data_IF_638456931654
#
_entry.id   IF_638456931654
#
_cell.length_a   1.000
_cell.length_b   1.000
_cell.length_c   1.000
_cell.angle_alpha   90.00
_cell.angle_beta   90.00
_cell.angle_gamma   90.00
#
_symmetry.space_group_name_H-M   'P 1'
#
loop_
_entity.id
_entity.type
_entity.pdbx_description
1 polymer ?
#
# COMPACT_ATOMS: atom_id res chain seq x y z
N UNK A 1 0.44 -3.22 0.50
CA UNK A 1 1.35 -4.38 1.19
C UNK A 1 0.62 -5.55 0.77
N UNK A 2 1.77 -6.51 0.54
CA UNK A 2 1.50 -8.15 0.07
C UNK A 2 0.30 -8.73 1.36
N UNK A 3 -0.55 -8.93 0.84
CA UNK A 3 -1.33 -10.14 2.25
C UNK A 3 -1.67 -11.31 1.77
N UNK A 4 -1.51 -12.36 2.73
CA UNK A 4 -1.54 -14.04 2.40
C UNK A 4 -2.85 -14.38 1.46
N UNK A 5 -3.66 -13.68 1.86
CA UNK A 5 -5.09 -13.80 0.72
C UNK A 5 -5.66 -13.11 0.19
N UNK A 6 -4.49 -12.02 -0.98
CA UNK A 6 -5.00 -11.13 -1.74
C UNK A 6 -3.92 -11.79 -2.81
N UNK A 7 -4.00 -12.17 -4.47
CA UNK A 7 -3.36 -12.26 -5.41
C UNK A 7 -2.95 -11.09 -6.29
N UNK A 8 -2.91 -9.75 -5.51
CA UNK A 8 -2.49 -8.61 -5.58
C UNK A 8 -0.95 -8.11 -5.07
N UNK A 9 -0.19 -7.62 -5.90
CA UNK A 9 1.04 -7.66 -5.37
C UNK A 9 0.72 -5.78 -5.41
N UNK A 10 1.91 -4.91 -4.77
CA UNK A 10 2.22 -3.25 -4.64
C UNK A 10 2.39 -3.26 -6.56
N UNK A 11 1.69 -1.79 -7.20
CA UNK A 11 2.13 -1.21 -8.00
C UNK A 11 3.86 -0.54 -7.52
N UNK A 12 4.30 -0.77 -8.75
CA UNK A 12 6.11 -0.45 -8.37
C UNK A 12 5.77 1.60 -8.88
N UNK A 13 6.98 1.77 -8.12
CA UNK A 13 6.56 2.93 -7.65
C UNK A 13 6.25 4.35 -8.70
N UNK A 14 6.77 4.02 -9.58
CA UNK A 14 6.44 4.85 -10.93
C UNK A 14 5.48 4.66 -11.64
N UNK A 15 4.40 3.65 -11.02
CA UNK A 15 2.90 3.77 -11.50
C UNK A 15 2.26 4.76 -10.46
N UNK A 16 2.75 4.29 -9.19
CA UNK A 16 1.75 5.81 -7.71
C UNK A 16 1.94 6.03 -8.12
N UNK A 17 3.45 6.94 -8.42
CA UNK A 17 3.64 8.64 -8.55
C UNK A 17 3.18 8.69 -10.22
N UNK A 18 3.01 8.29 -10.85
CA UNK A 18 2.21 8.57 -12.40
C UNK A 18 0.65 8.97 -11.99
N UNK A 19 0.28 8.54 -11.30
CA UNK A 19 -1.24 7.88 -11.01
C UNK A 19 -1.90 9.32 -9.96
N UNK A 20 -0.47 9.34 -9.24
CA UNK A 20 -0.47 10.58 -8.15
C UNK A 20 -0.71 12.22 -8.90
N UNK A 21 0.14 11.93 -9.78
CA UNK A 21 -0.12 13.15 -10.83
C UNK A 21 -0.86 13.66 -11.50
N UNK A 22 -1.41 12.24 -12.44
CA UNK A 22 -2.45 12.67 -12.87
C UNK A 22 -3.71 13.26 -12.01
N UNK A 23 -3.64 12.89 -10.84
CA UNK A 23 -4.96 13.37 -9.96
C UNK A 23 -4.85 14.69 -9.67
N UNK A 24 -3.39 15.23 -9.34
CA UNK A 24 -3.20 16.68 -9.02
C UNK A 24 -3.26 17.24 -10.35
N UNK A 25 -2.51 16.71 -11.30
CA UNK A 25 -3.44 17.77 -12.52
C UNK A 25 -4.54 18.22 -13.02
N UNK A 26 -5.67 17.55 -12.45
CA UNK A 26 -6.62 17.67 -12.21
C UNK A 26 -7.28 18.86 -11.13
N UNK A 27 -6.83 18.67 -10.45
CA UNK A 27 -6.78 19.87 -8.98
C UNK A 27 -7.61 19.06 -7.97
N UNK A 28 -7.12 17.64 -8.15
CA UNK A 28 -7.50 16.62 -6.82
C UNK A 28 -6.16 16.61 -5.98
N UNK A 29 -6.55 17.10 -4.74
CA UNK A 29 -5.09 17.47 -3.32
C UNK A 29 -4.95 15.80 -2.97
N UNK A 30 -3.56 15.15 -3.51
CA UNK A 30 -3.67 13.84 -3.47
C UNK A 30 -2.27 13.94 -3.01
N UNK A 31 -2.52 12.70 -1.34
CA UNK A 31 -0.82 12.52 -1.06
C UNK A 31 -0.67 11.09 -0.83
N UNK A 32 0.70 10.71 -1.18
CA UNK A 32 1.06 9.07 -1.62
C UNK A 32 0.91 8.80 0.46
N UNK A 33 1.00 7.96 0.68
CA UNK A 33 1.18 7.48 2.38
C UNK A 33 1.86 6.20 1.87
N UNK A 34 2.98 6.91 2.67
CA UNK A 34 4.30 5.20 2.84
C UNK A 34 3.26 4.38 3.71
N UNK A 35 3.79 3.00 3.70
CA UNK A 35 3.58 1.73 4.58
C UNK A 35 5.03 1.87 5.63
N UNK A 36 4.25 1.72 6.88
CA UNK A 36 4.84 2.22 7.47
C UNK A 36 4.76 0.33 8.38
N UNK A 37 5.91 -0.26 9.70
CA UNK A 37 5.00 -1.81 10.11
C UNK A 37 5.49 -2.55 8.79
N UNK A 38 5.93 -2.20 7.60
CA UNK A 38 5.90 -3.57 6.71
C UNK A 38 6.98 -4.47 7.59
N UNK A 39 8.10 -3.98 7.87
CA UNK A 39 8.97 -4.96 8.62
C UNK A 39 8.78 -5.80 10.24
N UNK A 40 7.22 -5.17 10.48
CA UNK A 40 7.44 -5.92 12.01
C UNK A 40 5.73 -6.53 11.37
N UNK A 41 4.94 -6.61 10.61
CA UNK A 41 3.62 -7.20 10.00
C UNK A 41 2.58 -6.58 10.48
N UNK A 42 3.08 -5.27 10.65
CA UNK A 42 1.70 -4.40 11.36
C UNK A 42 1.21 -3.32 10.41
N UNK A 43 2.06 -3.54 8.73
CA UNK A 43 1.05 -2.73 7.89
C UNK A 43 -0.34 -2.52 7.71
N UNK A 44 -1.18 -1.83 7.26
CA UNK A 44 -2.43 -2.04 7.08
C UNK A 44 -2.60 -3.38 5.85
N UNK A 45 -3.89 -4.06 6.79
CA UNK A 45 -4.06 -4.99 5.99
C UNK A 45 -3.23 -6.02 6.57
N UNK A 46 -1.79 -6.16 7.41
CA UNK A 46 -1.53 -7.58 7.99
C UNK A 46 -1.53 -7.60 8.84
N UNK A 47 -2.16 -7.14 9.82
CA UNK A 47 -2.96 -7.11 11.55
C UNK A 47 -4.09 -8.70 11.38
N UNK A 48 -3.00 -10.18 10.99
CA UNK A 48 -3.44 -10.97 11.14
C UNK A 48 -3.10 -11.50 12.32
N UNK A 49 -4.71 -12.24 13.45
CA UNK A 49 -3.74 -13.03 14.58
C UNK A 49 -3.29 -14.25 14.17
N UNK A 50 -1.87 -14.26 14.05
CA UNK A 50 -1.17 -15.69 13.75
C UNK A 50 -1.77 -16.26 14.88
N UNK A 51 -2.58 -17.15 14.92
CA UNK A 51 -2.61 -18.74 15.49
C UNK A 51 -1.50 -19.46 15.93
N UNK A 52 -0.65 -19.50 16.78
CA UNK A 52 0.45 -20.38 16.94
C UNK A 52 -0.41 -21.86 17.27
N UNK A 53 -0.03 -22.59 16.32
CA UNK A 53 -0.70 -24.19 16.13
C UNK A 53 0.77 -24.62 17.50
#
# INVERSE_FOLDING_TARGET
NPIQFADFINAEGDKIDAFANYLKSQGINTNIRRSRGKDIDAACGQLAVKETA
#
